data_IF_757728186641
#
_entry.id   IF_757728186641
#
_cell.length_a   1.000
_cell.length_b   1.000
_cell.length_c   1.000
_cell.angle_alpha   90.00
_cell.angle_beta   90.00
_cell.angle_gamma   90.00
#
_symmetry.space_group_name_H-M   'P 1'
#
loop_
_entity.id
_entity.type
_entity.pdbx_description
1 polymer ?
2 non-polymer ?
3 water ?
#
# COMPACT_ATOMS: atom_id res chain seq x y z
N UNK A 2 -8.84 7.04 -12.64
CA UNK A 2 -8.85 6.47 -11.24
C UNK A 2 -8.03 5.20 -11.29
N UNK A 3 -7.28 4.96 -10.23
CA UNK A 3 -6.43 3.79 -10.30
C UNK A 3 -7.12 2.47 -10.59
N UNK A 4 -6.47 1.59 -11.35
CA UNK A 4 -6.96 0.23 -11.49
C UNK A 4 -6.97 -0.45 -10.12
N UNK A 5 -5.97 -0.14 -9.29
CA UNK A 5 -5.90 -0.69 -7.92
C UNK A 5 -5.12 0.21 -7.00
N UNK A 6 -5.58 0.47 -5.79
CA UNK A 6 -4.82 1.15 -4.77
C UNK A 6 -4.37 0.03 -3.80
N UNK A 7 -3.09 -0.19 -3.61
CA UNK A 7 -2.60 -1.20 -2.69
C UNK A 7 -2.28 -0.66 -1.31
N UNK A 8 -2.71 -1.39 -0.28
CA UNK A 8 -2.48 -1.01 1.09
C UNK A 8 -2.08 -2.22 1.91
N UNK A 9 -1.21 -2.01 2.91
CA UNK A 9 -0.84 -3.04 3.85
C UNK A 9 0.39 -2.69 4.66
N UNK A 10 0.69 -3.58 5.60
CA UNK A 10 1.78 -3.33 6.54
C UNK A 10 3.15 -3.63 5.91
N UNK A 11 4.24 -3.10 6.48
CA UNK A 11 5.56 -3.56 6.05
C UNK A 11 5.65 -5.06 6.20
N UNK A 12 6.26 -5.76 5.25
CA UNK A 12 6.26 -7.19 5.25
C UNK A 12 5.19 -7.79 4.36
N UNK A 13 4.16 -7.00 3.98
CA UNK A 13 3.04 -7.55 3.23
C UNK A 13 3.40 -7.75 1.76
N UNK A 14 4.54 -7.21 1.34
CA UNK A 14 5.04 -7.37 -0.02
C UNK A 14 4.53 -6.28 -0.93
N UNK A 15 4.03 -5.20 -0.32
CA UNK A 15 3.42 -4.10 -1.06
C UNK A 15 4.28 -3.59 -2.24
N UNK A 16 5.59 -3.35 -2.06
CA UNK A 16 6.39 -2.83 -3.18
C UNK A 16 6.54 -3.84 -4.33
N UNK A 17 6.82 -5.10 -4.00
CA UNK A 17 7.09 -6.10 -4.99
C UNK A 17 5.79 -6.46 -5.71
N UNK A 18 4.69 -6.63 -4.96
CA UNK A 18 3.40 -6.91 -5.56
C UNK A 18 2.95 -5.75 -6.44
N UNK A 19 3.13 -4.51 -5.98
CA UNK A 19 2.77 -3.32 -6.81
C UNK A 19 3.46 -3.34 -8.16
N UNK A 20 4.75 -3.56 -8.15
CA UNK A 20 5.52 -3.62 -9.39
C UNK A 20 5.04 -4.76 -10.27
N UNK A 21 4.88 -5.92 -9.67
CA UNK A 21 4.44 -7.08 -10.44
C UNK A 21 3.06 -6.94 -11.08
N UNK A 22 2.14 -6.39 -10.26
CA UNK A 22 0.81 -6.13 -10.70
C UNK A 22 0.81 -5.11 -11.86
N UNK A 23 1.59 -4.02 -11.68
CA UNK A 23 1.62 -3.01 -12.74
C UNK A 23 2.18 -3.58 -14.05
N UNK A 24 3.21 -4.42 -13.92
CA UNK A 24 3.81 -5.10 -15.03
C UNK A 24 2.80 -5.98 -15.76
N UNK A 25 2.00 -6.75 -14.98
CA UNK A 25 1.11 -7.70 -15.61
C UNK A 25 -0.03 -7.00 -16.33
N UNK A 26 -0.50 -5.89 -15.73
CA UNK A 26 -1.56 -5.07 -16.34
C UNK A 26 -1.09 -4.14 -17.44
N UNK A 27 0.20 -3.85 -17.38
CA UNK A 27 0.79 -2.92 -18.31
C UNK A 27 0.40 -1.49 -18.02
N UNK A 28 0.51 -1.11 -16.75
CA UNK A 28 0.08 0.26 -16.30
C UNK A 28 1.15 0.91 -15.42
N UNK A 29 1.02 2.19 -15.16
CA UNK A 29 1.98 2.92 -14.36
C UNK A 29 1.90 2.65 -12.90
N UNK A 30 3.02 2.69 -12.21
CA UNK A 30 3.10 2.50 -10.75
C UNK A 30 3.46 3.77 -10.09
N UNK A 31 2.61 4.26 -9.20
CA UNK A 31 2.89 5.49 -8.49
C UNK A 31 2.90 5.19 -7.01
N UNK A 32 3.99 5.53 -6.35
CA UNK A 32 4.16 5.32 -4.87
C UNK A 32 4.05 6.65 -4.15
N UNK A 33 3.08 6.78 -3.24
CA UNK A 33 2.82 8.11 -2.64
C UNK A 33 4.00 8.64 -1.83
N UNK A 34 4.78 7.79 -1.17
CA UNK A 34 5.91 8.25 -0.35
C UNK A 34 6.96 8.92 -1.33
N UNK A 35 7.25 8.23 -2.44
CA UNK A 35 8.17 8.77 -3.45
C UNK A 35 7.58 10.07 -4.04
N UNK A 36 6.29 10.09 -4.35
CA UNK A 36 5.65 11.26 -4.89
C UNK A 36 5.75 12.51 -3.98
N UNK A 37 5.67 12.28 -2.67
CA UNK A 37 5.81 13.38 -1.73
C UNK A 37 7.20 13.95 -1.81
N UNK A 38 8.21 13.09 -1.90
CA UNK A 38 9.59 13.61 -1.96
C UNK A 38 9.82 14.32 -3.29
N UNK A 39 9.24 13.80 -4.37
CA UNK A 39 9.40 14.43 -5.69
C UNK A 39 8.69 15.80 -5.80
N UNK A 40 7.63 16.02 -5.04
CA UNK A 40 6.87 17.25 -5.12
C UNK A 40 7.39 18.34 -4.20
N UNK A 41 8.08 17.96 -3.12
CA UNK A 41 8.60 18.88 -2.07
C UNK A 41 10.11 19.10 -2.23
N UNK A 42 10.82 18.16 -2.77
CA UNK A 42 12.27 18.22 -2.75
C UNK A 42 12.89 17.97 -1.38
N UNK A 43 12.09 17.38 -0.48
CA UNK A 43 12.55 17.13 0.91
C UNK A 43 12.28 15.64 1.25
N UNK A 44 13.09 15.08 2.14
CA UNK A 44 12.90 13.66 2.54
C UNK A 44 11.78 13.58 3.52
N UNK A 45 11.13 12.39 3.58
CA UNK A 45 10.04 12.15 4.53
C UNK A 45 10.48 12.56 5.94
N UNK A 46 11.67 12.12 6.29
CA UNK A 46 12.19 12.43 7.63
C UNK A 46 12.35 13.93 7.95
N UNK A 47 12.82 14.69 6.95
CA UNK A 47 13.03 16.13 7.01
C UNK A 47 11.72 16.83 7.22
N UNK A 48 10.66 16.43 6.48
CA UNK A 48 9.38 17.05 6.64
C UNK A 48 8.81 16.82 8.05
N UNK A 49 8.91 15.55 8.49
CA UNK A 49 8.45 15.23 9.85
C UNK A 49 9.15 16.11 10.86
N UNK A 50 10.46 16.21 10.73
CA UNK A 50 11.28 16.84 11.77
C UNK A 50 11.02 18.32 11.83
N UNK A 51 10.78 18.93 10.68
CA UNK A 51 10.69 20.34 10.62
C UNK A 51 9.29 20.93 10.56
N UNK A 52 8.37 20.30 9.85
CA UNK A 52 6.98 20.83 9.82
C UNK A 52 6.04 20.13 10.81
N UNK A 53 6.46 18.93 11.24
CA UNK A 53 5.67 18.15 12.17
C UNK A 53 4.76 17.16 11.46
N UNK A 54 4.22 16.23 12.25
CA UNK A 54 3.44 15.12 11.69
C UNK A 54 2.20 15.61 11.01
N UNK A 55 1.49 16.53 11.65
CA UNK A 55 0.22 16.90 11.10
C UNK A 55 0.41 17.52 9.72
N UNK A 56 1.50 18.28 9.54
CA UNK A 56 1.71 18.96 8.30
C UNK A 56 2.16 17.95 7.25
N UNK A 57 3.01 16.99 7.63
CA UNK A 57 3.32 15.84 6.74
C UNK A 57 2.01 15.18 6.26
N UNK A 58 1.09 14.97 7.20
CA UNK A 58 -0.16 14.29 6.83
C UNK A 58 -1.05 15.11 5.89
N UNK A 59 -1.07 16.45 6.03
CA UNK A 59 -1.76 17.32 5.05
C UNK A 59 -1.17 17.25 3.64
N UNK A 60 0.15 17.34 3.56
CA UNK A 60 0.88 17.21 2.30
C UNK A 60 0.62 15.86 1.65
N UNK A 61 0.71 14.79 2.42
CA UNK A 61 0.38 13.46 1.91
C UNK A 61 -1.03 13.34 1.42
N UNK A 62 -1.98 13.85 2.18
CA UNK A 62 -3.39 13.84 1.78
C UNK A 62 -3.60 14.49 0.42
N UNK A 63 -2.94 15.64 0.22
CA UNK A 63 -3.02 16.34 -1.07
C UNK A 63 -2.49 15.52 -2.23
N UNK A 64 -1.33 14.91 -2.03
CA UNK A 64 -0.74 13.99 -2.98
C UNK A 64 -1.62 12.81 -3.31
N UNK A 65 -2.18 12.18 -2.27
CA UNK A 65 -3.07 11.03 -2.47
C UNK A 65 -4.33 11.43 -3.22
N UNK A 66 -4.97 12.55 -2.85
CA UNK A 66 -6.11 13.01 -3.59
C UNK A 66 -5.82 13.26 -5.08
N UNK A 67 -4.69 13.93 -5.35
CA UNK A 67 -4.27 14.12 -6.75
C UNK A 67 -4.07 12.83 -7.55
N UNK A 68 -3.37 11.87 -6.92
CA UNK A 68 -3.15 10.59 -7.51
C UNK A 68 -4.43 9.83 -7.79
N UNK A 69 -5.40 9.87 -6.83
CA UNK A 69 -6.67 9.18 -7.04
C UNK A 69 -7.46 9.82 -8.18
N UNK A 70 -7.33 11.14 -8.33
CA UNK A 70 -7.96 11.85 -9.41
C UNK A 70 -7.36 11.58 -10.78
N UNK A 71 -6.05 11.46 -10.86
CA UNK A 71 -5.35 11.61 -12.12
C UNK A 71 -4.61 10.33 -12.60
N UNK A 72 -4.29 9.39 -11.71
CA UNK A 72 -3.52 8.19 -12.05
C UNK A 72 -4.39 7.04 -12.45
N UNK A 73 -4.09 6.34 -13.53
CA UNK A 73 -4.91 5.27 -14.08
C UNK A 73 -4.39 3.89 -13.73
N UNK A 74 -3.22 3.78 -13.18
CA UNK A 74 -2.55 2.49 -12.95
C UNK A 74 -2.67 1.95 -11.55
N UNK A 75 -1.56 1.54 -10.98
CA UNK A 75 -1.49 0.96 -9.60
C UNK A 75 -0.97 2.10 -8.74
N UNK A 76 -1.61 2.30 -7.58
CA UNK A 76 -1.24 3.37 -6.61
C UNK A 76 -0.86 2.67 -5.33
N UNK A 77 0.37 2.75 -4.91
CA UNK A 77 0.82 2.07 -3.71
C UNK A 77 0.77 3.15 -2.60
N UNK A 78 -0.07 2.95 -1.60
CA UNK A 78 -0.26 3.93 -0.56
C UNK A 78 0.73 3.82 0.57
N UNK A 79 1.38 4.92 0.93
CA UNK A 79 2.24 4.96 2.07
C UNK A 79 1.57 4.52 3.36
N UNK A 80 2.35 3.91 4.24
CA UNK A 80 1.88 3.16 5.41
C UNK A 80 1.01 3.87 6.45
N UNK A 81 1.12 5.16 6.54
CA UNK A 81 0.36 5.88 7.54
C UNK A 81 -0.71 6.74 6.92
N UNK A 82 -0.84 6.74 5.60
CA UNK A 82 -1.82 7.59 4.95
C UNK A 82 -3.24 7.33 5.54
N UNK A 83 -3.55 6.06 5.71
CA UNK A 83 -4.92 5.75 6.15
C UNK A 83 -5.26 6.24 7.56
N UNK A 84 -4.30 6.72 8.32
CA UNK A 84 -4.63 7.31 9.64
C UNK A 84 -5.28 8.64 9.47
N UNK A 85 -5.17 9.23 8.29
CA UNK A 85 -5.81 10.50 7.99
C UNK A 85 -7.28 10.30 7.57
N UNK A 86 -8.25 10.86 8.35
CA UNK A 86 -9.64 10.66 7.97
C UNK A 86 -9.88 11.09 6.53
N UNK A 87 -9.26 12.18 6.07
CA UNK A 87 -9.48 12.65 4.73
C UNK A 87 -9.04 11.69 3.63
N UNK A 88 -7.99 10.94 3.91
CA UNK A 88 -7.56 9.83 3.02
C UNK A 88 -8.60 8.72 2.96
N UNK A 89 -9.12 8.33 4.14
CA UNK A 89 -10.13 7.28 4.13
C UNK A 89 -11.39 7.76 3.38
N UNK A 90 -11.75 9.03 3.48
CA UNK A 90 -12.86 9.58 2.74
C UNK A 90 -12.56 9.55 1.25
N UNK A 91 -11.37 10.05 0.88
CA UNK A 91 -11.01 10.13 -0.54
C UNK A 91 -10.94 8.75 -1.24
N UNK A 92 -10.58 7.70 -0.49
CA UNK A 92 -10.54 6.36 -1.05
C UNK A 92 -11.90 5.79 -1.42
N UNK A 93 -12.96 6.24 -0.76
CA UNK A 93 -14.27 5.60 -1.03
C UNK A 93 -14.71 5.70 -2.49
N UNK A 94 -15.06 4.56 -3.07
CA UNK A 94 -15.38 4.46 -4.46
C UNK A 94 -14.30 3.86 -5.36
N UNK A 95 -13.06 3.86 -4.84
CA UNK A 95 -11.94 3.28 -5.54
C UNK A 95 -11.83 1.77 -5.26
N UNK A 96 -11.03 1.08 -6.08
CA UNK A 96 -10.66 -0.25 -5.89
C UNK A 96 -9.46 -0.35 -4.96
N UNK A 97 -9.62 -0.88 -3.76
CA UNK A 97 -8.62 -0.83 -2.70
C UNK A 97 -8.32 -2.27 -2.29
N UNK A 98 -7.11 -2.72 -2.59
CA UNK A 98 -6.63 -4.08 -2.38
C UNK A 98 -5.74 -4.09 -1.12
N UNK A 99 -6.18 -4.77 -0.08
CA UNK A 99 -5.48 -4.94 1.19
C UNK A 99 -4.73 -6.22 1.22
N UNK A 100 -3.41 -6.15 1.21
CA UNK A 100 -2.48 -7.31 1.25
C UNK A 100 -2.36 -7.67 2.71
N UNK A 101 -3.15 -8.66 3.14
CA UNK A 101 -3.35 -8.93 4.55
C UNK A 101 -2.37 -9.96 5.05
N UNK A 102 -1.69 -9.64 6.16
CA UNK A 102 -0.80 -10.62 6.88
C UNK A 102 -1.02 -10.56 8.37
N UNK A 103 -0.73 -11.69 9.02
CA UNK A 103 -0.73 -11.74 10.47
C UNK A 103 0.44 -10.98 11.07
N UNK A 104 0.27 -10.72 12.35
CA UNK A 104 1.32 -10.12 13.18
C UNK A 104 2.56 -10.98 13.15
N UNK A 105 2.43 -12.29 13.30
CA UNK A 105 3.62 -13.18 13.30
C UNK A 105 4.37 -13.31 11.96
N UNK A 106 3.62 -13.34 10.86
CA UNK A 106 4.19 -13.33 9.54
C UNK A 106 4.96 -12.04 9.31
N UNK A 107 4.34 -10.91 9.69
CA UNK A 107 4.98 -9.61 9.55
C UNK A 107 6.30 -9.48 10.29
N UNK A 108 6.31 -9.93 11.53
CA UNK A 108 7.51 -9.95 12.33
C UNK A 108 8.60 -10.74 11.63
N UNK A 109 8.24 -11.91 11.18
CA UNK A 109 9.21 -12.76 10.50
C UNK A 109 9.77 -12.14 9.27
N UNK A 110 8.93 -11.46 8.50
CA UNK A 110 9.32 -10.90 7.21
C UNK A 110 10.03 -9.59 7.24
N UNK A 111 10.00 -8.92 8.37
CA UNK A 111 10.64 -7.64 8.52
C UNK A 111 11.91 -7.75 9.39
N UNK A 112 12.31 -8.98 9.68
CA UNK A 112 13.57 -9.22 10.43
C UNK A 112 14.86 -9.00 9.62
N UNK A 113 14.79 -8.92 8.30
CA UNK A 113 16.02 -8.71 7.56
C UNK A 113 16.83 -9.99 7.39
N UNK A 114 18.09 -9.83 7.00
CA UNK A 114 18.93 -10.99 6.65
C UNK A 114 19.65 -11.68 7.81
N UNK A 115 19.62 -11.10 8.99
CA UNK A 115 20.22 -11.74 10.18
C UNK A 115 19.52 -13.10 10.47
N UNK A 116 20.30 -14.02 10.96
CA UNK A 116 19.82 -15.36 11.16
C UNK A 116 19.12 -15.51 12.54
N UNK A 117 19.54 -14.71 13.51
CA UNK A 117 18.97 -14.72 14.86
C UNK A 117 18.36 -13.34 15.26
N UNK A 118 17.20 -13.00 14.69
CA UNK A 118 16.51 -11.72 14.98
C UNK A 118 16.18 -11.54 16.46
N UNK A 119 15.81 -12.64 17.14
CA UNK A 119 15.48 -12.54 18.59
C UNK A 119 16.66 -11.98 19.41
N UNK A 120 17.90 -12.17 18.97
CA UNK A 120 19.03 -11.71 19.76
C UNK A 120 19.21 -10.21 19.84
N UNK A 121 18.54 -9.44 18.98
CA UNK A 121 18.65 -7.99 19.05
C UNK A 121 17.73 -7.42 20.07
N UNK A 122 16.91 -8.28 20.68
CA UNK A 122 15.99 -7.90 21.74
C UNK A 122 14.60 -7.67 21.14
N UNK A 123 13.59 -7.61 22.00
CA UNK A 123 12.17 -7.60 21.60
C UNK A 123 11.61 -6.25 21.12
N UNK A 124 12.32 -5.15 21.28
CA UNK A 124 11.70 -3.84 21.00
C UNK A 124 11.19 -3.68 19.54
N UNK A 125 11.99 -4.03 18.51
CA UNK A 125 11.59 -3.86 17.10
C UNK A 125 10.31 -4.64 16.84
N UNK A 126 10.25 -5.89 17.27
CA UNK A 126 9.05 -6.75 17.05
C UNK A 126 7.84 -6.20 17.77
N UNK A 127 8.02 -5.75 19.02
CA UNK A 127 6.94 -5.13 19.81
C UNK A 127 6.38 -3.90 19.11
N UNK A 128 7.26 -3.03 18.60
CA UNK A 128 6.83 -1.81 17.90
C UNK A 128 6.06 -2.18 16.62
N UNK A 129 6.53 -3.22 15.91
CA UNK A 129 5.85 -3.77 14.72
C UNK A 129 4.42 -4.27 15.08
N UNK A 130 4.28 -5.04 16.14
CA UNK A 130 2.94 -5.56 16.55
C UNK A 130 2.00 -4.43 16.94
N UNK A 131 2.52 -3.42 17.62
CA UNK A 131 1.76 -2.18 17.91
C UNK A 131 1.24 -1.48 16.67
N UNK A 132 2.11 -1.33 15.66
CA UNK A 132 1.70 -0.73 14.40
C UNK A 132 0.58 -1.51 13.73
N UNK A 133 0.76 -2.81 13.62
CA UNK A 133 -0.27 -3.64 13.03
C UNK A 133 -1.61 -3.47 13.78
N UNK A 134 -1.60 -3.44 15.12
CA UNK A 134 -2.86 -3.28 15.85
C UNK A 134 -3.55 -1.96 15.55
N UNK A 135 -2.80 -0.89 15.24
CA UNK A 135 -3.34 0.40 14.97
C UNK A 135 -3.81 0.44 13.50
N UNK A 136 -2.99 -0.08 12.59
CA UNK A 136 -3.29 0.06 11.13
C UNK A 136 -4.22 -0.93 10.59
N UNK A 137 -4.08 -2.19 10.99
CA UNK A 137 -4.93 -3.25 10.38
C UNK A 137 -6.45 -2.93 10.38
N UNK A 138 -7.02 -2.46 11.50
CA UNK A 138 -8.48 -2.20 11.50
C UNK A 138 -8.89 -1.14 10.44
N UNK A 139 -7.99 -0.18 10.19
CA UNK A 139 -8.23 0.94 9.18
C UNK A 139 -8.16 0.39 7.79
N UNK A 140 -7.23 -0.53 7.56
CA UNK A 140 -7.12 -1.15 6.26
C UNK A 140 -8.32 -2.03 5.95
N UNK A 141 -8.80 -2.76 6.95
CA UNK A 141 -10.02 -3.59 6.71
C UNK A 141 -11.19 -2.63 6.40
N UNK A 142 -11.29 -1.49 7.08
CA UNK A 142 -12.39 -0.51 6.81
C UNK A 142 -12.37 -0.06 5.33
N UNK A 143 -11.19 0.34 4.78
CA UNK A 143 -11.11 0.94 3.47
C UNK A 143 -11.03 -0.06 2.31
N UNK A 144 -10.84 -1.34 2.61
CA UNK A 144 -10.58 -2.33 1.53
C UNK A 144 -11.84 -2.55 0.73
N UNK A 145 -11.67 -2.85 -0.53
CA UNK A 145 -12.68 -3.48 -1.30
C UNK A 145 -12.36 -4.90 -1.72
N UNK A 146 -11.10 -5.27 -1.65
CA UNK A 146 -10.59 -6.61 -1.90
C UNK A 146 -9.57 -6.95 -0.81
N UNK A 147 -9.79 -7.93 0.04
CA UNK A 147 -8.79 -8.38 0.99
C UNK A 147 -8.16 -9.61 0.45
N UNK A 148 -6.87 -9.65 0.52
CA UNK A 148 -6.12 -10.77 -0.02
C UNK A 148 -5.22 -11.29 1.10
N UNK A 149 -5.39 -12.57 1.44
CA UNK A 149 -4.56 -13.29 2.44
C UNK A 149 -3.23 -13.59 1.80
N UNK A 150 -2.17 -12.88 2.19
CA UNK A 150 -0.91 -13.06 1.59
C UNK A 150 0.06 -13.87 2.49
N UNK A 151 -0.43 -14.43 3.59
CA UNK A 151 0.43 -15.24 4.47
C UNK A 151 0.96 -16.49 3.74
N UNK A 152 2.27 -16.70 3.75
CA UNK A 152 2.83 -17.89 3.09
C UNK A 152 2.26 -18.14 1.70
N UNK A 153 2.15 -17.06 0.93
CA UNK A 153 1.90 -17.16 -0.51
C UNK A 153 2.99 -16.40 -1.25
N UNK A 154 3.40 -16.96 -2.37
CA UNK A 154 4.38 -16.36 -3.25
C UNK A 154 3.79 -15.15 -3.92
N UNK A 155 4.61 -14.10 -4.19
CA UNK A 155 4.06 -12.87 -4.77
C UNK A 155 3.38 -13.10 -6.11
N UNK A 156 3.79 -14.15 -6.82
CA UNK A 156 3.21 -14.49 -8.10
C UNK A 156 1.78 -14.94 -7.97
N UNK A 157 1.48 -15.73 -6.95
CA UNK A 157 0.14 -16.24 -6.71
C UNK A 157 -0.79 -15.11 -6.23
N UNK A 158 -0.22 -14.21 -5.45
CA UNK A 158 -0.97 -13.04 -4.95
C UNK A 158 -1.39 -12.16 -6.14
N UNK A 159 -0.48 -11.94 -7.09
CA UNK A 159 -0.76 -11.19 -8.31
C UNK A 159 -1.82 -11.88 -9.11
N UNK A 160 -1.78 -13.20 -9.28
CA UNK A 160 -2.85 -13.88 -9.98
C UNK A 160 -4.18 -13.77 -9.37
N UNK A 161 -4.23 -13.88 -8.06
CA UNK A 161 -5.46 -13.74 -7.31
C UNK A 161 -6.15 -12.39 -7.60
N UNK A 162 -5.34 -11.34 -7.53
CA UNK A 162 -5.79 -9.98 -7.77
C UNK A 162 -6.22 -9.83 -9.20
N UNK A 163 -5.45 -10.33 -10.15
CA UNK A 163 -5.84 -10.20 -11.59
C UNK A 163 -7.14 -10.91 -11.92
N UNK A 164 -7.41 -12.03 -11.25
CA UNK A 164 -8.66 -12.78 -11.48
C UNK A 164 -9.88 -12.02 -10.98
N UNK A 165 -9.66 -10.98 -10.20
CA UNK A 165 -10.72 -10.23 -9.60
C UNK A 165 -10.68 -8.77 -10.10
N UNK A 166 -9.92 -8.53 -11.16
CA UNK A 166 -9.80 -7.13 -11.70
C UNK A 166 -10.03 -7.18 -13.19
N UNK A 167 -10.80 -8.14 -13.64
CA UNK A 167 -10.99 -8.36 -15.10
C UNK A 167 -11.88 -7.27 -15.69
N UNK A 168 -11.67 -6.92 -16.93
CA UNK A 168 -12.47 -5.94 -17.65
C UNK A 168 -13.06 -6.59 -18.90
N UNK A 169 -14.41 -6.62 -19.02
CA UNK A 169 -15.04 -7.12 -20.24
C UNK A 169 -14.57 -6.41 -21.50
N UNK A 170 -14.63 -7.13 -22.61
CA UNK A 170 -14.44 -6.47 -23.89
C UNK A 170 -15.56 -5.47 -24.12
N UNK A 171 -15.22 -4.33 -24.73
CA UNK A 171 -16.23 -3.33 -24.96
C UNK A 171 -17.23 -3.80 -26.00
N UNK A 172 -18.45 -3.31 -25.88
CA UNK A 172 -19.51 -3.48 -26.87
C UNK A 172 -19.22 -2.66 -28.13
N UNK A 173 -19.89 -2.97 -29.23
CA UNK A 173 -19.75 -2.17 -30.45
C UNK A 173 -20.18 -0.73 -30.22
N UNK A 174 -21.27 -0.55 -29.46
CA UNK A 174 -21.71 0.78 -29.05
C UNK A 174 -20.57 1.57 -28.43
N UNK A 175 -19.94 0.98 -27.41
CA UNK A 175 -18.86 1.64 -26.68
C UNK A 175 -17.74 2.11 -27.59
N UNK A 176 -17.36 1.25 -28.55
CA UNK A 176 -16.26 1.52 -29.50
C UNK A 176 -16.67 2.67 -30.40
X LIG B 1 3.43 -11.91 -11.53
#
# INVERSE_FOLDING_TARGET
MAPKAVLVGLPGSGKSTIGRRLAKALGVGLLDTDVAIEQRTGRSIADIFATDGEQEFRRIEEDVVRAALADHDGVLSLGGGAVTSPGVRAALAGHTVVYLEISAAEGVRRTGGNTVRPLLAGPDRAEKYRALMAKRAPLYRRVATMRVDTNRRNPGAVVRHILSRLQVPSPSEAATLEHHHHHH
CL CL
#
